data_IF_985744731567
#
_entry.id   IF_985744731567
#
_cell.length_a   1.000
_cell.length_b   1.000
_cell.length_c   1.000
_cell.angle_alpha   90.00
_cell.angle_beta   90.00
_cell.angle_gamma   90.00
#
_symmetry.space_group_name_H-M   'P 1'
#
loop_
_entity.id
_entity.type
_entity.pdbx_description
1 polymer ?
#
# COMPACT_ATOMS: atom_id res chain seq x y z
N UNK A 1 19.54 -3.25 -18.97
CA UNK A 1 19.96 -3.20 -17.74
C UNK A 1 19.36 -3.12 -16.83
N UNK A 2 18.16 -4.55 -16.40
CA UNK A 2 17.35 -5.01 -15.62
C UNK A 2 17.59 -4.69 -14.16
N UNK A 3 17.26 -3.48 -13.57
CA UNK A 3 18.01 -3.18 -12.05
C UNK A 3 16.64 -3.98 -11.59
N UNK A 4 16.70 -5.31 -10.88
CA UNK A 4 16.22 -6.51 -10.32
C UNK A 4 17.16 -5.79 -8.85
N UNK A 5 16.58 -4.60 -8.25
CA UNK A 5 16.71 -3.90 -6.98
C UNK A 5 15.56 -5.10 -6.04
N UNK A 6 16.76 -6.16 -5.15
CA UNK A 6 16.03 -6.61 -4.63
C UNK A 6 14.53 -6.68 -4.22
N UNK A 7 13.93 -7.84 -4.42
CA UNK A 7 12.39 -7.63 -3.52
C UNK A 7 12.52 -8.38 -2.34
N UNK A 8 13.05 -7.31 -0.96
CA UNK A 8 13.24 -7.98 -0.20
C UNK A 8 12.05 -7.13 0.37
N UNK A 9 11.72 -7.58 1.64
CA UNK A 9 10.70 -7.08 2.35
C UNK A 9 10.85 -5.60 2.73
N UNK A 10 10.03 -4.61 2.57
CA UNK A 10 10.27 -3.30 3.47
C UNK A 10 10.19 -3.68 4.47
N UNK A 11 11.69 -2.49 5.12
CA UNK A 11 12.18 -2.36 6.30
C UNK A 11 10.96 -2.34 7.40
N UNK A 12 9.94 -1.03 6.70
CA UNK A 12 8.74 -1.05 7.93
C UNK A 12 8.00 -2.44 7.90
N UNK A 13 7.54 -3.30 6.98
CA UNK A 13 6.84 -4.35 6.99
C UNK A 13 7.49 -5.32 7.63
N UNK A 14 8.82 -5.66 7.44
CA UNK A 14 9.23 -6.24 8.31
C UNK A 14 9.52 -6.31 10.05
N UNK A 15 9.24 -4.94 10.56
CA UNK A 15 9.40 -3.99 11.69
C UNK A 15 7.85 -4.80 12.08
N UNK A 16 6.74 -3.98 11.40
CA UNK A 16 5.48 -4.14 11.76
C UNK A 16 5.26 -5.65 11.93
N UNK A 17 5.60 -6.69 11.27
CA UNK A 17 5.69 -8.40 11.36
C UNK A 17 5.91 -8.35 12.94
N UNK A 18 7.12 -8.14 13.18
CA UNK A 18 8.09 -7.92 14.16
C UNK A 18 7.19 -7.48 15.59
N UNK A 19 6.21 -6.53 15.23
CA UNK A 19 5.64 -5.98 16.51
C UNK A 19 4.19 -6.60 16.67
N UNK A 20 4.04 -7.28 15.40
CA UNK A 20 2.33 -8.53 15.73
C UNK A 20 3.02 -9.94 16.51
N UNK A 21 4.26 -9.89 15.77
CA UNK A 21 4.80 -11.16 16.64
C UNK A 21 4.30 -11.27 18.04
N UNK A 22 5.23 -9.79 18.47
CA UNK A 22 5.76 -9.53 20.37
C UNK A 22 4.16 -9.19 20.57
N UNK A 23 3.33 -8.65 20.25
CA UNK A 23 1.98 -8.82 21.05
C UNK A 23 1.20 -9.66 21.04
N UNK A 24 1.22 -10.55 19.98
CA UNK A 24 0.92 -11.97 20.23
C UNK A 24 1.45 -12.62 21.29
N UNK A 25 2.59 -12.80 21.54
CA UNK A 25 3.70 -13.47 22.57
C UNK A 25 3.18 -12.58 23.88
N UNK A 26 3.08 -11.37 24.18
CA UNK A 26 2.85 -11.01 25.07
C UNK A 26 1.29 -10.80 25.56
N UNK A 27 0.35 -11.32 24.60
CA UNK A 27 -1.07 -11.29 24.93
C UNK A 27 -1.93 -10.00 25.21
N UNK A 28 -1.23 -8.87 24.14
CA UNK A 28 -1.31 -7.63 24.31
C UNK A 28 -2.79 -7.53 22.86
N UNK A 29 -3.53 -7.95 23.58
CA UNK A 29 -4.75 -7.91 22.03
C UNK A 29 -4.76 -6.59 21.54
N UNK A 30 -5.11 -5.56 22.23
CA UNK A 30 -5.62 -4.56 21.58
C UNK A 30 -4.30 -3.93 20.55
N UNK A 31 -2.82 -4.07 21.05
CA UNK A 31 -1.73 -3.23 20.07
C UNK A 31 -2.12 -3.87 18.50
N UNK A 32 -1.96 -5.63 19.16
CA UNK A 32 -2.00 -6.88 18.30
C UNK A 32 -2.94 -6.43 16.91
N UNK A 33 -4.11 -6.18 17.27
CA UNK A 33 -5.25 -5.62 16.30
C UNK A 33 -4.98 -4.47 15.68
N UNK A 34 -3.98 -3.29 16.59
CA UNK A 34 -3.80 -2.55 15.80
C UNK A 34 -2.69 -2.49 14.61
N UNK A 35 -1.71 -3.44 15.15
CA UNK A 35 -0.05 -3.40 14.38
C UNK A 35 -0.85 -4.30 13.27
N UNK A 36 -1.59 -5.13 13.17
CA UNK A 36 -2.64 -5.73 12.44
C UNK A 36 -3.09 -5.08 11.22
N UNK A 37 -3.39 -4.29 11.60
CA UNK A 37 -4.46 -2.96 10.68
C UNK A 37 -3.20 -2.11 10.17
N UNK A 38 -2.43 -1.30 10.76
CA UNK A 38 -1.56 -1.01 10.05
C UNK A 38 -0.71 -2.00 9.27
N UNK A 39 0.43 -3.31 9.12
CA UNK A 39 0.57 -3.96 8.84
C UNK A 39 -0.18 -4.42 7.28
N UNK A 40 -1.61 -4.66 7.18
CA UNK A 40 -2.48 -4.35 6.18
C UNK A 40 -2.06 -3.29 5.17
N UNK A 41 -2.55 -2.11 6.02
CA UNK A 41 -2.52 -1.03 5.36
C UNK A 41 -1.05 -0.80 4.35
N UNK A 42 -0.01 -0.85 5.28
CA UNK A 42 1.60 -0.46 4.24
C UNK A 42 1.66 -2.15 3.36
N UNK A 43 0.90 -3.08 3.32
CA UNK A 43 1.08 -4.07 2.24
C UNK A 43 0.41 -3.62 0.83
N UNK A 44 -0.51 -3.22 1.37
CA UNK A 44 -1.69 -2.64 0.58
C UNK A 44 -0.58 -1.34 -0.76
N UNK A 45 -0.42 -0.72 0.32
CA UNK A 45 0.65 0.29 -0.32
C UNK A 45 1.89 0.03 -0.90
N UNK A 46 2.53 -0.83 -0.22
CA UNK A 46 3.75 -1.90 -1.77
C UNK A 46 2.90 -1.94 -2.59
N UNK A 47 1.57 -2.68 -2.83
CA UNK A 47 0.91 -3.56 -3.51
C UNK A 47 0.88 -2.06 -4.53
N UNK A 48 0.61 -1.36 -4.58
CA UNK A 48 -0.14 -0.27 -5.04
C UNK A 48 0.83 0.06 -5.74
N UNK A 49 2.19 0.67 -5.22
CA UNK A 49 3.43 1.07 -5.51
C UNK A 49 4.10 0.43 -6.77
N UNK A 50 3.95 -0.93 -6.52
CA UNK A 50 4.57 -1.93 -7.35
C UNK A 50 3.39 -2.33 -8.64
N UNK A 51 2.18 -2.05 -8.37
CA UNK A 51 1.11 -2.29 -9.61
C UNK A 51 1.50 -0.92 -10.18
N UNK A 52 1.37 0.17 -10.07
CA UNK A 52 1.29 1.53 -10.66
C UNK A 52 3.26 1.70 -10.91
N UNK A 53 4.21 0.90 -10.79
CA UNK A 53 5.53 1.31 -10.94
C UNK A 53 5.50 -0.10 -12.51
N UNK A 54 4.45 -0.78 -12.70
CA UNK A 54 4.85 -1.99 -13.81
C UNK A 54 3.96 -1.45 -14.81
N UNK A 55 3.23 -0.58 -14.95
CA UNK A 55 2.09 -0.21 -15.40
C UNK A 55 3.14 0.87 -16.48
N UNK A 56 2.52 0.44 -18.33
CA UNK A 56 3.49 1.05 -19.07
C UNK A 56 2.99 2.89 -18.82
N UNK A 57 3.93 3.75 -19.46
CA UNK A 57 3.28 4.81 -19.44
C UNK A 57 2.33 6.10 -19.92
N UNK A 58 1.06 6.20 -19.49
CA UNK A 58 0.23 6.45 -20.00
C UNK A 58 -0.03 6.89 -21.00
N UNK A 59 -0.80 6.50 -21.99
CA UNK A 59 -1.05 7.66 -23.38
C UNK A 59 -1.47 8.58 -22.96
N UNK A 60 -1.39 10.07 -23.80
CA UNK A 60 -2.15 11.09 -23.54
C UNK A 60 -3.80 10.82 -23.46
N UNK A 61 -4.31 9.85 -24.08
CA UNK A 61 -5.36 9.47 -24.05
C UNK A 61 -6.15 9.30 -22.93
N UNK A 62 -5.75 7.79 -22.50
CA UNK A 62 -5.25 7.54 -21.00
C UNK A 62 -5.55 8.16 -19.89
N UNK A 63 -4.60 9.00 -19.97
CA UNK A 63 -4.50 10.67 -19.00
C UNK A 63 -5.90 11.12 -18.89
N UNK A 64 -6.35 11.67 -20.28
CA UNK A 64 -7.79 12.68 -20.68
C UNK A 64 -8.90 11.56 -19.67
N UNK A 65 -9.15 10.22 -19.72
CA UNK A 65 -9.98 9.47 -19.62
C UNK A 65 -9.76 9.29 -18.08
N UNK A 66 -8.70 9.08 -17.64
CA UNK A 66 -8.51 8.64 -16.23
C UNK A 66 -9.02 10.20 -15.03
N UNK A 67 -8.26 11.53 -16.01
CA UNK A 67 -8.60 13.01 -15.48
C UNK A 67 -10.37 12.90 -15.39
N UNK A 68 -11.13 12.63 -16.13
CA UNK A 68 -12.47 12.57 -16.04
C UNK A 68 -13.15 11.31 -15.11
N UNK A 69 -12.82 10.36 -15.28
CA UNK A 69 -13.03 9.27 -13.92
C UNK A 69 -12.83 10.02 -12.57
N UNK A 70 -11.43 10.77 -12.03
CA UNK A 70 -11.02 10.90 -11.25
C UNK A 70 -11.65 12.35 -11.43
N UNK A 71 -11.91 12.84 -11.85
CA UNK A 71 -13.02 14.56 -11.61
C UNK A 71 -14.03 14.39 -10.36
N UNK A 72 -14.27 15.25 -9.39
CA UNK A 72 -14.77 15.60 -8.11
C UNK A 72 -16.70 15.16 -8.54
N UNK A 73 -17.25 14.66 -8.46
CA UNK A 73 -18.44 14.90 -8.69
C UNK A 73 -19.08 15.95 -7.87
N UNK A 74 -19.42 16.78 -8.31
CA UNK A 74 -20.22 18.08 -7.85
C UNK A 74 -21.49 17.32 -6.74
N UNK A 75 -21.10 17.09 -5.48
CA UNK A 75 -22.54 16.58 -4.98
C UNK A 75 -21.97 15.76 -3.94
N UNK A 76 -20.55 15.21 -3.76
CA UNK A 76 -19.84 14.20 -2.73
C UNK A 76 -19.24 14.83 -0.97
N UNK A 77 -19.96 15.89 -1.32
CA UNK A 77 -19.44 16.71 0.11
C UNK A 77 -20.60 17.63 0.80
N UNK A 78 -21.43 16.68 2.05
CA UNK A 78 -22.31 16.88 2.71
C UNK A 78 -21.92 15.68 3.73
#
# INVERSE_FOLDING_TARGET
MTNGKRRGISPELASLRGKVAMAVTRGRRDEEIQYRQELKAALLEQRIQETVASWPPLTPAMRTKLAALLAPVAGGAE
#
